data_IF_093716516186
#
_entry.id   IF_093716516186
#
_cell.length_a   1.000
_cell.length_b   1.000
_cell.length_c   1.000
_cell.angle_alpha   90.00
_cell.angle_beta   90.00
_cell.angle_gamma   90.00
#
_symmetry.space_group_name_H-M   'P 1'
#
loop_
_entity.id
_entity.type
_entity.pdbx_description
1 polymer ?
#
# COMPACT_ATOMS: atom_id res chain seq x y z
N UNK A 1 -23.11 14.25 -5.29
CA UNK A 1 -23.11 14.29 -3.45
C UNK A 1 -21.44 13.59 -3.76
N UNK A 2 -20.49 13.09 -4.66
CA UNK A 2 -19.20 12.92 -4.29
C UNK A 2 -18.47 14.42 -4.14
N UNK A 3 -18.42 15.04 -4.97
CA UNK A 3 -17.78 16.74 -4.64
C UNK A 3 -18.37 17.63 -3.45
N UNK A 4 -19.34 17.21 -2.59
CA UNK A 4 -20.07 17.67 -1.68
C UNK A 4 -19.06 16.95 -0.63
N UNK A 5 -18.47 15.92 -0.73
CA UNK A 5 -18.11 14.66 0.51
C UNK A 5 -16.06 15.24 0.46
N UNK A 6 -16.12 15.48 -1.05
CA UNK A 6 -14.38 16.29 -1.23
C UNK A 6 -14.45 17.73 -0.73
N UNK A 7 -15.23 18.16 -0.59
CA UNK A 7 -15.38 19.69 0.37
C UNK A 7 -15.26 19.48 2.03
N UNK A 8 -16.70 18.68 2.27
CA UNK A 8 -16.69 18.64 3.52
C UNK A 8 -15.15 17.78 4.25
N UNK A 9 -14.77 16.99 3.78
CA UNK A 9 -13.61 16.47 4.47
C UNK A 9 -12.19 17.60 4.00
N UNK A 10 -12.42 17.84 3.37
CA UNK A 10 -11.19 19.51 2.77
C UNK A 10 -11.38 20.55 3.61
N UNK A 11 -12.56 20.75 4.35
CA UNK A 11 -13.12 21.83 5.33
C UNK A 11 -12.60 21.14 6.49
N UNK A 12 -12.96 19.52 7.00
CA UNK A 12 -12.58 19.06 8.35
C UNK A 12 -11.03 19.31 8.55
N UNK A 13 -10.17 18.77 7.73
CA UNK A 13 -8.96 18.75 7.61
C UNK A 13 -8.36 20.36 8.67
N UNK A 14 -8.97 21.25 7.56
CA UNK A 14 -8.29 23.12 7.62
C UNK A 14 -8.93 23.41 8.97
N UNK A 15 -10.01 22.43 9.44
CA UNK A 15 -10.61 22.98 11.20
C UNK A 15 -10.25 22.11 12.13
N UNK A 16 -9.97 20.99 12.03
CA UNK A 16 -9.41 20.40 13.05
C UNK A 16 -7.82 20.76 13.57
N UNK A 17 -7.64 20.74 14.66
CA UNK A 17 -6.16 20.52 15.51
C UNK A 17 -5.87 19.38 15.73
N UNK A 18 -6.39 18.18 15.82
CA UNK A 18 -5.86 17.09 16.04
C UNK A 18 -5.48 16.71 14.61
N UNK A 19 -4.01 16.52 15.02
CA UNK A 19 -3.21 15.62 14.25
C UNK A 19 -3.44 14.41 14.05
N UNK A 20 -4.07 13.52 14.17
CA UNK A 20 -4.25 11.82 14.11
C UNK A 20 -5.28 12.22 13.94
N UNK A 21 -6.24 12.63 13.61
CA UNK A 21 -7.32 12.71 13.24
C UNK A 21 -7.22 13.56 11.81
N UNK A 22 -6.57 14.43 11.59
CA UNK A 22 -6.25 15.21 10.20
C UNK A 22 -5.39 14.33 9.65
N UNK A 23 -4.49 13.03 9.59
CA UNK A 23 -3.69 11.85 9.18
C UNK A 23 -4.94 11.18 8.71
N UNK A 24 -6.07 10.70 9.45
CA UNK A 24 -6.94 9.54 9.18
C UNK A 24 -7.58 10.52 7.30
N UNK A 25 -7.87 12.09 7.80
CA UNK A 25 -8.76 12.14 6.80
C UNK A 25 -8.39 13.04 5.51
N UNK A 26 -6.47 12.70 5.74
CA UNK A 26 -5.90 12.73 4.51
C UNK A 26 -5.77 11.56 3.82
N UNK A 27 -5.61 10.49 4.59
CA UNK A 27 -5.31 8.86 4.18
C UNK A 27 -7.00 8.46 3.15
N UNK A 28 -7.99 9.26 3.59
CA UNK A 28 -9.35 9.06 3.31
C UNK A 28 -9.76 9.59 2.15
N UNK A 29 -9.06 10.78 2.22
CA UNK A 29 -9.46 12.10 0.78
C UNK A 29 -8.35 11.46 -0.54
N UNK A 30 -7.13 11.02 0.41
CA UNK A 30 -6.55 10.54 -0.62
C UNK A 30 -6.59 9.27 -1.79
N UNK A 31 -7.13 8.16 -0.72
CA UNK A 31 -8.23 7.15 -1.33
C UNK A 31 -9.07 7.24 -2.58
N UNK A 32 -9.99 8.45 -2.30
CA UNK A 32 -11.06 9.07 -2.98
C UNK A 32 -10.57 9.80 -4.12
N UNK A 33 -9.46 10.56 -3.98
CA UNK A 33 -9.13 10.81 -5.14
C UNK A 33 -8.40 9.72 -6.22
N UNK A 34 -8.01 8.81 -5.86
CA UNK A 34 -7.36 7.79 -6.82
C UNK A 34 -8.22 6.63 -6.97
N UNK A 35 -9.32 6.79 -6.23
CA UNK A 35 -10.53 6.09 -6.84
C UNK A 35 -11.39 6.84 -8.15
N UNK A 36 -11.30 7.78 -7.90
CA UNK A 36 -11.46 9.24 -8.92
C UNK A 36 -10.76 9.34 -10.27
N UNK A 37 -9.83 9.03 -10.29
CA UNK A 37 -8.73 9.24 -10.88
C UNK A 37 -7.32 10.28 -10.85
N UNK A 38 -7.89 10.62 -10.06
CA UNK A 38 -7.07 11.82 -9.49
C UNK A 38 -5.47 11.87 -8.80
N UNK A 39 -5.45 11.72 -9.57
CA UNK A 39 -3.82 10.55 -8.91
C UNK A 39 -2.82 11.83 -8.93
N UNK A 40 -2.75 13.01 -9.48
CA UNK A 40 -1.87 14.08 -8.62
C UNK A 40 -2.15 14.21 -7.53
N UNK A 41 -3.59 14.51 -6.42
CA UNK A 41 -4.14 14.79 -5.69
C UNK A 41 -4.22 13.92 -4.45
N UNK A 42 -4.13 12.78 -5.11
CA UNK A 42 -4.39 11.55 -4.40
C UNK A 42 -2.55 11.47 -3.69
N UNK A 43 -1.22 11.58 -4.32
CA UNK A 43 0.05 11.95 -3.99
C UNK A 43 -0.21 12.72 -3.07
N UNK A 44 -0.27 13.63 -3.20
CA UNK A 44 0.06 15.35 -2.72
C UNK A 44 -1.26 14.78 -0.93
N UNK A 45 -2.08 14.09 -1.50
CA UNK A 45 -3.01 13.80 0.01
C UNK A 45 -2.38 12.69 0.79
N UNK A 46 -1.48 11.59 -0.07
CA UNK A 46 -0.83 10.40 1.04
C UNK A 46 0.65 10.60 1.54
N UNK A 47 1.25 11.59 0.00
CA UNK A 47 2.38 12.63 1.27
C UNK A 47 2.37 13.18 2.20
N UNK A 48 1.22 14.51 2.35
CA UNK A 48 1.03 14.50 3.71
C UNK A 48 0.63 14.02 4.79
N UNK A 49 0.07 12.49 4.45
CA UNK A 49 -0.60 11.70 5.32
C UNK A 49 0.98 11.11 6.10
N UNK A 50 1.95 11.10 5.45
CA UNK A 50 3.14 10.35 5.52
C UNK A 50 3.80 11.45 6.41
N UNK A 51 3.80 12.43 6.08
CA UNK A 51 4.41 13.28 7.13
C UNK A 51 3.57 13.26 8.45
N UNK A 52 2.82 13.50 8.30
CA UNK A 52 1.98 13.70 9.88
C UNK A 52 2.09 12.22 10.68
N UNK A 53 2.16 11.34 9.82
CA UNK A 53 2.33 9.96 10.49
C UNK A 53 3.94 9.59 10.67
N UNK A 54 4.83 10.05 10.27
CA UNK A 54 6.13 10.33 10.55
C UNK A 54 6.27 11.34 11.90
N UNK A 55 5.63 12.23 11.79
CA UNK A 55 5.70 13.50 13.00
C UNK A 55 5.05 12.96 14.49
N UNK A 56 3.98 11.70 14.03
CA UNK A 56 3.65 11.03 15.31
C UNK A 56 3.85 9.99 15.66
N UNK A 57 5.22 9.29 15.40
CA UNK A 57 5.84 7.89 15.24
C UNK A 57 4.68 6.87 14.92
N UNK A 58 3.92 6.84 13.66
CA UNK A 58 2.52 6.33 13.56
C UNK A 58 3.20 4.99 12.03
N UNK A 59 3.97 3.89 12.63
CA UNK A 59 4.46 3.10 11.52
C UNK A 59 3.47 2.91 10.79
N UNK A 60 2.28 1.94 11.45
CA UNK A 60 1.00 1.88 10.58
C UNK A 60 0.72 2.39 9.55
N UNK A 61 0.08 3.43 9.91
CA UNK A 61 -0.25 4.75 8.76
C UNK A 61 0.67 4.69 7.92
N UNK A 62 2.00 5.62 8.36
CA UNK A 62 3.10 5.30 7.40
C UNK A 62 3.14 4.48 6.44
N UNK A 63 2.85 3.15 6.80
CA UNK A 63 3.03 1.96 5.52
C UNK A 63 2.09 2.37 4.60
N UNK A 64 0.72 2.48 5.20
CA UNK A 64 -0.42 2.42 4.28
C UNK A 64 -0.33 3.70 3.58
N UNK A 65 0.54 4.79 3.72
CA UNK A 65 0.65 6.02 3.18
C UNK A 65 1.84 5.38 1.81
N UNK A 66 3.00 4.78 1.93
CA UNK A 66 3.58 4.40 1.34
C UNK A 66 3.73 3.31 0.35
N UNK A 67 2.33 2.49 0.52
CA UNK A 67 1.89 1.37 0.22
C UNK A 67 1.33 2.13 -1.71
N UNK A 68 -0.10 3.10 -0.83
CA UNK A 68 -0.55 3.96 -2.01
C UNK A 68 0.34 4.69 -2.74
N UNK A 69 1.33 5.42 -2.29
CA UNK A 69 2.16 6.08 -3.28
C UNK A 69 2.66 5.54 -4.34
N UNK A 70 3.77 4.22 -3.75
CA UNK A 70 4.42 3.26 -4.30
C UNK A 70 3.25 2.38 -5.43
N UNK A 71 1.99 2.16 -4.93
CA UNK A 71 0.92 1.84 -6.10
C UNK A 71 0.58 2.54 -7.45
N UNK A 72 0.51 4.18 -7.13
CA UNK A 72 0.06 5.24 -7.97
C UNK A 72 1.65 5.75 -8.91
N UNK A 73 2.55 5.60 -8.55
CA UNK A 73 3.82 5.39 -8.88
C UNK A 73 4.06 4.46 -10.17
N UNK A 74 3.85 3.22 -9.80
CA UNK A 74 3.27 2.20 -10.48
C UNK A 74 2.72 2.05 -11.52
N UNK A 75 1.33 2.64 -11.51
CA UNK A 75 0.11 2.72 -12.68
C UNK A 75 0.69 3.91 -13.42
N UNK A 76 1.60 5.22 -13.08
CA UNK A 76 2.19 5.96 -14.32
C UNK A 76 3.11 5.79 -14.50
N UNK A 77 3.91 4.55 -14.12
CA UNK A 77 5.37 4.01 -14.77
C UNK A 77 6.49 4.79 -14.29
N UNK A 78 6.25 5.35 -13.33
CA UNK A 78 7.49 6.33 -12.69
C UNK A 78 7.95 4.96 -11.83
N UNK A 79 8.99 4.60 -12.62
CA UNK A 79 9.58 3.36 -11.79
C UNK A 79 10.66 3.95 -10.21
N UNK A 80 11.13 4.75 -10.67
CA UNK A 80 12.40 5.14 -9.62
C UNK A 80 11.23 5.58 -8.31
N UNK A 81 10.31 6.35 -8.11
CA UNK A 81 9.54 6.33 -7.36
C UNK A 81 8.53 5.33 -6.68
N UNK A 82 7.81 4.69 -7.89
CA UNK A 82 7.09 3.25 -6.87
C UNK A 82 8.22 2.44 -6.71
N UNK A 83 9.55 2.46 -6.58
CA UNK A 83 10.47 1.31 -5.78
C UNK A 83 10.88 1.89 -4.63
N UNK A 84 11.13 3.08 -4.86
CA UNK A 84 11.68 3.86 -3.85
C UNK A 84 10.70 3.68 -2.75
N UNK A 85 9.62 3.88 -3.02
CA UNK A 85 7.96 3.82 -1.90
C UNK A 85 7.60 2.44 -1.73
N UNK A 86 8.10 1.50 -2.52
CA UNK A 86 7.57 0.14 -2.04
C UNK A 86 8.79 -0.57 -1.02
N UNK A 87 10.12 0.37 -1.17
CA UNK A 87 11.21 0.03 0.18
C UNK A 87 10.84 0.81 1.18
N UNK A 88 10.33 1.69 1.64
CA UNK A 88 10.11 2.60 2.29
C UNK A 88 8.44 2.04 3.21
N UNK A 89 7.33 0.93 2.47
CA UNK A 89 6.43 0.14 2.52
C UNK A 89 7.31 -0.95 3.17
N UNK A 90 8.03 -1.33 3.11
CA UNK A 90 8.19 -2.82 3.40
C UNK A 90 8.95 -2.31 5.08
N UNK A 91 9.52 -1.04 5.07
CA UNK A 91 10.88 -0.72 6.25
C UNK A 91 9.74 -0.35 7.05
N UNK A 92 8.85 0.54 6.89
CA UNK A 92 7.72 1.29 7.73
C UNK A 92 6.90 -0.10 8.63
N UNK A 93 6.30 -1.02 7.39
CA UNK A 93 5.43 -2.35 7.93
C UNK A 93 6.39 -3.00 8.96
N UNK A 94 7.48 -3.02 8.84
CA UNK A 94 8.18 -3.83 9.48
C UNK A 94 8.51 -3.27 10.89
N UNK A 95 8.52 -1.97 11.26
CA UNK A 95 8.59 -1.00 12.29
C UNK A 95 6.84 -1.26 12.60
N UNK A 96 6.29 -1.09 11.92
CA UNK A 96 4.89 -1.15 12.73
C UNK A 96 4.51 -2.41 13.75
N UNK A 97 5.47 -3.62 13.07
CA UNK A 97 5.13 -4.99 13.38
C UNK A 97 4.19 -5.88 13.56
N UNK A 98 3.07 -5.43 12.43
CA UNK A 98 2.10 -5.60 11.68
C UNK A 98 2.46 -6.69 11.00
N UNK A 99 2.02 -8.22 11.18
CA UNK A 99 2.21 -8.98 10.38
C UNK A 99 1.19 -8.59 8.94
N UNK A 100 0.35 -8.39 9.17
CA UNK A 100 -0.52 -7.82 7.89
C UNK A 100 0.09 -7.31 6.69
N UNK A 101 0.47 -6.06 7.40
CA UNK A 101 1.10 -5.03 6.72
C UNK A 101 2.63 -5.65 6.25
N UNK A 102 2.95 -6.32 6.85
CA UNK A 102 4.65 -7.05 6.43
C UNK A 102 4.38 -7.77 5.28
N UNK A 103 3.22 -8.82 5.31
CA UNK A 103 2.85 -9.48 4.33
C UNK A 103 2.77 -8.92 3.19
N UNK A 104 1.23 -7.66 2.98
CA UNK A 104 1.29 -7.53 2.28
C UNK A 104 2.12 -6.23 1.47
N UNK A 105 3.43 -6.01 2.13
CA UNK A 105 4.60 -5.02 1.44
C UNK A 105 5.29 -6.05 1.06
N UNK A 106 5.92 -7.40 0.71
CA UNK A 106 6.26 -8.31 0.04
C UNK A 106 4.75 -8.80 -1.30
N UNK A 107 3.56 -8.89 -1.21
CA UNK A 107 2.71 -8.51 -2.14
C UNK A 107 3.40 -7.59 -2.95
N UNK A 108 2.77 -6.54 -2.25
CA UNK A 108 2.81 -5.42 -3.55
C UNK A 108 3.86 -4.83 -3.93
N UNK A 109 5.14 -5.50 -3.49
CA UNK A 109 6.47 -5.63 -3.86
C UNK A 109 6.63 -6.18 -5.50
N UNK A 110 5.76 -7.26 -5.53
CA UNK A 110 5.68 -8.49 -6.72
C UNK A 110 5.30 -7.54 -7.65
N UNK A 111 3.56 -7.28 -7.22
CA UNK A 111 2.74 -6.37 -7.98
C UNK A 111 3.74 -5.13 -8.89
N UNK A 112 4.13 -4.46 -8.14
CA UNK A 112 4.86 -3.54 -8.52
C UNK A 112 5.55 -3.58 -9.89
N UNK A 113 6.64 -4.99 -9.71
CA UNK A 113 7.69 -5.03 -10.98
C UNK A 113 6.54 -6.25 -12.09
N UNK A 114 5.93 -6.57 -11.26
CA UNK A 114 4.49 -6.97 -12.63
C UNK A 114 4.34 -5.80 -13.45
N UNK A 115 3.61 -4.49 -13.01
CA UNK A 115 2.63 -3.72 -13.32
C UNK A 115 3.79 -3.01 -14.02
N UNK A 116 4.88 -2.70 -13.62
CA UNK A 116 6.38 -1.59 -14.34
C UNK A 116 6.61 -2.91 -15.75
N UNK A 117 7.05 -3.94 -15.41
CA UNK A 117 6.77 -4.82 -16.56
C UNK A 117 6.06 -4.31 -17.96
N UNK A 118 5.15 -4.73 -17.44
CA UNK A 118 3.80 -4.51 -18.43
C UNK A 118 3.69 -2.99 -18.86
N UNK A 119 4.02 -2.26 -18.47
CA UNK A 119 3.95 -0.73 -19.01
C UNK A 119 5.35 -0.22 -19.41
N UNK A 120 6.67 -0.53 -19.24
CA UNK A 120 7.60 -0.69 -19.76
C UNK A 120 8.73 -1.12 -20.61
N UNK A 121 8.79 -2.67 -20.34
CA UNK A 121 9.89 -3.42 -20.36
C UNK A 121 10.09 -4.47 -20.88
N UNK A 122 8.85 -5.37 -20.49
CA UNK A 122 8.45 -6.73 -21.05
C UNK A 122 10.12 -7.54 -21.03
N UNK A 123 10.48 -7.59 -19.83
CA UNK A 123 12.15 -7.65 -19.31
C UNK A 123 11.55 -8.68 -18.33
N UNK A 124 12.37 -9.80 -18.66
CA UNK A 124 12.49 -10.94 -18.22
C UNK A 124 12.96 -10.77 -16.05
N UNK A 125 13.71 -9.61 -16.27
CA UNK A 125 14.39 -9.45 -14.76
C UNK A 125 13.17 -9.04 -13.83
N UNK A 126 12.26 -8.05 -14.17
CA UNK A 126 11.26 -7.59 -13.18
C UNK A 126 10.26 -8.63 -13.02
N UNK A 127 9.58 -9.26 -13.97
CA UNK A 127 9.19 -10.98 -13.83
C UNK A 127 9.71 -11.60 -13.10
N UNK A 128 11.32 -11.84 -12.83
CA UNK A 128 11.94 -12.49 -11.76
C UNK A 128 11.90 -11.88 -10.14
N UNK A 129 11.94 -10.78 -10.93
CA UNK A 129 11.69 -10.04 -9.12
C UNK A 129 10.39 -10.30 -8.53
N UNK A 130 9.42 -10.19 -9.55
CA UNK A 130 7.70 -9.62 -9.75
C UNK A 130 7.99 -11.34 -8.38
N UNK A 131 8.61 -12.77 -9.05
CA UNK A 131 8.17 -14.46 -8.94
C UNK A 131 8.54 -14.23 -7.50
N UNK A 132 10.31 -13.57 -7.17
CA UNK A 132 11.05 -13.77 -6.31
C UNK A 132 10.16 -12.89 -4.56
N UNK A 133 9.40 -11.69 -5.03
CA UNK A 133 8.99 -10.88 -3.80
C UNK A 133 7.20 -11.96 -3.84
N UNK A 134 6.67 -12.71 -4.57
CA UNK A 134 5.45 -13.81 -4.65
C UNK A 134 5.95 -14.73 -3.55
N UNK A 135 7.23 -15.19 -4.15
CA UNK A 135 7.66 -16.26 -2.71
C UNK A 135 7.96 -16.21 -1.58
N UNK A 136 8.50 -14.81 -1.64
CA UNK A 136 8.59 -14.54 -0.17
C UNK A 136 7.56 -14.24 0.74
N UNK A 137 6.48 -13.32 -0.12
CA UNK A 137 5.25 -13.24 0.15
C UNK A 137 4.74 -14.72 0.96
N UNK A 138 4.63 -15.54 0.13
CA UNK A 138 4.14 -17.09 0.24
C UNK A 138 4.99 -17.84 1.54
N UNK A 139 6.28 -17.41 1.81
CA UNK A 139 6.85 -18.37 2.68
C UNK A 139 6.36 -17.51 3.70
N UNK A 140 6.27 -15.87 3.97
CA UNK A 140 5.62 -15.52 5.53
C UNK A 140 4.59 -15.60 5.53
N UNK A 141 3.79 -16.04 4.44
CA UNK A 141 2.88 -16.15 5.44
C UNK A 141 2.69 -18.09 5.68
N UNK A 142 3.53 -18.64 5.21
CA UNK A 142 3.72 -20.13 5.76
C UNK A 142 4.04 -20.01 7.38
N UNK A 143 5.07 -19.15 7.83
CA UNK A 143 5.17 -18.86 8.69
C UNK A 143 4.70 -17.68 10.28
N UNK A 144 3.92 -17.12 9.20
CA UNK A 144 3.21 -16.01 10.28
C UNK A 144 1.40 -16.24 10.02
N UNK A 145 1.24 -16.53 9.15
CA UNK A 145 -0.06 -16.44 8.89
C UNK A 145 -0.83 -16.89 9.93
N UNK A 146 -1.22 -17.69 11.06
CA UNK A 146 -2.06 -17.64 11.81
C UNK A 146 -1.80 -16.13 13.07
N UNK A 147 -1.33 -15.11 13.13
CA UNK A 147 -1.08 -14.06 13.48
C UNK A 147 -1.76 -13.15 12.42
N UNK A 148 -1.94 -13.27 10.99
CA UNK A 148 -2.74 -12.76 10.15
C UNK A 148 -3.52 -13.12 10.71
N UNK A 149 -3.96 -14.06 10.62
CA UNK A 149 -5.46 -14.80 11.10
C UNK A 149 -6.40 -14.08 12.44
N UNK A 150 -4.99 -13.97 13.14
CA UNK A 150 -5.90 -13.43 14.70
C UNK A 150 -6.15 -12.03 14.79
N UNK A 151 -5.94 -11.12 13.48
CA UNK A 151 -5.80 -9.88 13.09
C UNK A 151 -7.30 -9.91 11.96
N UNK A 152 -8.93 -9.67 12.95
CA UNK A 152 -9.65 -9.92 12.65
C UNK A 152 -9.91 -8.15 11.71
N UNK A 153 -9.25 -7.17 11.83
CA UNK A 153 -9.79 -5.92 11.37
C UNK A 153 -8.83 -6.16 9.77
N UNK A 154 -7.71 -6.74 9.97
CA UNK A 154 -6.90 -7.13 8.79
C UNK A 154 -7.70 -8.39 7.66
N UNK A 155 -8.22 -9.16 8.68
CA UNK A 155 -8.77 -10.07 7.44
C UNK A 155 -10.35 -9.74 7.24
N UNK A 156 -11.03 -8.56 7.87
CA UNK A 156 -11.92 -8.22 7.11
C UNK A 156 -11.48 -7.31 5.94
N UNK A 157 -10.54 -6.56 6.09
CA UNK A 157 -10.11 -5.53 4.88
C UNK A 157 -9.24 -6.36 3.65
N UNK A 158 -8.12 -7.10 3.83
CA UNK A 158 -7.64 -7.89 3.12
C UNK A 158 -7.54 -9.55 2.66
N UNK A 159 -8.37 -9.75 3.58
CA UNK A 159 -8.50 -11.38 3.49
C UNK A 159 -7.63 -11.99 4.29
N UNK A 160 -8.20 -13.48 5.04
CA UNK A 160 -7.25 -14.65 5.34
C UNK A 160 -5.91 -14.73 4.80
N UNK A 161 -4.89 -15.60 6.10
CA UNK A 161 -3.42 -16.13 5.06
C UNK A 161 -4.07 -16.96 3.92
N UNK A 162 -5.04 -17.51 3.98
CA UNK A 162 -5.67 -19.03 2.82
C UNK A 162 -5.88 -18.07 1.60
N UNK A 163 -6.85 -17.58 1.81
CA UNK A 163 -6.91 -16.24 0.74
C UNK A 163 -5.87 -15.82 -0.15
N UNK A 164 -4.77 -14.80 0.93
CA UNK A 164 -4.21 -14.43 0.07
C UNK A 164 -2.84 -15.27 -0.54
N UNK A 165 -2.91 -16.33 0.20
CA UNK A 165 -1.77 -17.57 -0.52
C UNK A 165 -2.34 -17.77 -1.88
N UNK A 166 -3.66 -18.21 -1.99
CA UNK A 166 -4.64 -18.51 -2.86
C UNK A 166 -3.94 -17.62 -4.18
N UNK A 167 -4.05 -16.07 -4.13
CA UNK A 167 -3.65 -15.39 -4.93
C UNK A 167 -2.39 -14.97 -5.36
N UNK A 168 -1.21 -15.27 -4.46
CA UNK A 168 -0.18 -15.59 -4.91
C UNK A 168 0.31 -16.73 -5.58
N UNK A 169 -0.15 -17.99 -4.98
CA UNK A 169 0.12 -19.09 -5.95
C UNK A 169 -0.54 -19.40 -7.30
N UNK A 170 -1.67 -18.60 -7.59
CA UNK A 170 -2.50 -17.97 -8.57
C UNK A 170 -1.80 -17.44 -10.08
N UNK A 171 -0.82 -16.56 -8.84
CA UNK A 171 0.42 -14.96 -10.19
C UNK A 171 1.46 -16.34 -10.46
N UNK A 172 1.90 -17.07 -9.54
CA UNK A 172 3.06 -18.15 -10.19
C UNK A 172 2.69 -19.19 -10.90
N UNK A 173 1.01 -19.50 -11.23
CA UNK A 173 1.11 -20.57 -12.25
C UNK A 173 0.86 -20.16 -12.99
N UNK A 174 0.57 -18.78 -13.45
CA UNK A 174 -0.10 -18.23 -14.90
C UNK A 174 1.45 -17.11 -15.45
N UNK A 175 2.73 -16.92 -14.66
CA UNK A 175 3.83 -17.04 -15.15
C UNK A 175 4.91 -18.00 -15.19
#
# INVERSE_FOLDING_TARGET
FIYFYFTELRREISRTKDVAKQLDLLSELGALYRSSGELELARNSFKKAAQLATALGNHLDLSFSHRALAEIYAEEGERKEALEHADLFRQTAQMSGSCSQIQLSLHVSGWIYEKLNMQQSHDSADLEEALSWCVKSIDYIKKFGHRIDADRKAVRVGGDSARRKAGLVGFLLLH
#
